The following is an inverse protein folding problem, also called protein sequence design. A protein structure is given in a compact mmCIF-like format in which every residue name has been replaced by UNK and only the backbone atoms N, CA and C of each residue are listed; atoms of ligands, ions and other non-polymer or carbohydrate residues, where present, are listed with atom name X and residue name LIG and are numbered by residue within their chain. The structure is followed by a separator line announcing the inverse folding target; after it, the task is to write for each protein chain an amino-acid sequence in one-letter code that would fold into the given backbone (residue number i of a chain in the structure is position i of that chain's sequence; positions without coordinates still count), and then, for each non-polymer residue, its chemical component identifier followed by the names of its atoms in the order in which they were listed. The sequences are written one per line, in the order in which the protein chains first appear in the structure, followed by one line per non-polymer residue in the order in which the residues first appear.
data_IF_013922977415
#
_entry.id   IF_013922977415
#
_cell.length_a   1.000
_cell.length_b   1.000
_cell.length_c   1.000
_cell.angle_alpha   90.00
_cell.angle_beta   90.00
_cell.angle_gamma   90.00
#
_symmetry.space_group_name_H-M   'P 1'
#
loop_
_entity.id
_entity.type
_entity.pdbx_description
1 polymer ?
#
# COMPACT_ATOMS: atom_id res chain seq x y z
N UNK A 1 -22.26 5.99 -5.81
CA UNK A 1 -21.34 4.87 -6.26
C UNK A 1 -21.84 3.41 -5.88
N UNK A 2 -20.64 2.85 -6.83
CA UNK A 2 -21.34 1.22 -6.58
C UNK A 2 -19.75 0.41 -6.40
N UNK A 3 -20.08 -0.53 -5.81
CA UNK A 3 -19.07 -1.16 -4.80
C UNK A 3 -18.89 -2.55 -4.70
N UNK A 4 -18.12 -3.20 -4.68
CA UNK A 4 -18.13 -4.94 -4.80
C UNK A 4 -18.51 -5.36 -3.52
N UNK A 5 -18.76 -4.86 -2.47
CA UNK A 5 -19.09 -5.20 -0.52
C UNK A 5 -20.24 -3.42 -0.52
N UNK A 6 -21.08 -3.32 -1.20
CA UNK A 6 -22.39 -1.75 -0.54
C UNK A 6 -22.55 -1.99 0.39
N UNK A 7 -22.44 -3.25 1.36
CA UNK A 7 -22.87 -3.19 2.77
C UNK A 7 -22.28 -3.17 3.22
N UNK A 8 -20.48 -3.47 2.93
CA UNK A 8 -19.44 -3.29 3.87
C UNK A 8 -19.20 -1.71 4.02
N UNK A 9 -19.05 -0.76 2.63
CA UNK A 9 -18.71 0.36 2.21
C UNK A 9 -19.95 1.30 2.88
N UNK A 10 -21.24 0.77 2.93
CA UNK A 10 -22.40 1.65 4.08
C UNK A 10 -21.94 2.04 5.42
N UNK A 11 -21.54 0.95 5.71
CA UNK A 11 -21.22 0.55 7.31
C UNK A 11 -20.18 1.18 7.60
N UNK A 12 -18.74 1.30 6.65
CA UNK A 12 -17.93 1.98 7.04
C UNK A 12 -17.88 3.56 6.84
N UNK A 13 -18.40 4.16 5.68
CA UNK A 13 -18.71 5.56 5.57
C UNK A 13 -20.41 5.59 5.64
N UNK A 14 -21.32 5.78 6.59
CA UNK A 14 -21.85 6.09 7.11
C UNK A 14 -22.60 7.88 6.61
N UNK A 15 -23.49 7.84 5.35
CA UNK A 15 -23.85 9.27 5.05
C UNK A 15 -23.38 9.38 3.17
N UNK A 16 -22.86 8.18 2.76
CA UNK A 16 -22.58 8.56 1.60
C UNK A 16 -23.84 7.86 0.91
N UNK A 17 -23.98 8.13 -0.91
CA UNK A 17 -24.65 7.41 -1.51
C UNK A 17 -24.33 6.24 -2.41
N UNK A 18 -24.61 4.85 -1.73
CA UNK A 18 -24.36 4.16 -2.34
C UNK A 18 -25.25 3.03 -2.94
N UNK A 19 -25.51 3.00 -4.52
CA UNK A 19 -26.00 2.57 -5.58
C UNK A 19 -26.25 1.23 -5.28
N UNK A 20 -25.20 0.76 -5.30
CA UNK A 20 -25.49 -1.11 -5.28
C UNK A 20 -24.28 -1.78 -5.13
N UNK A 21 -23.95 -3.04 -5.45
CA UNK A 21 -22.61 -4.15 -5.48
C UNK A 21 -22.56 -4.04 -7.33
N UNK A 22 -21.27 -4.04 -7.20
CA UNK A 22 -20.59 -4.34 -8.92
C UNK A 22 -20.51 -5.89 -8.78
N UNK A 23 -21.58 -6.30 -9.39
CA UNK A 23 -21.13 -8.08 -9.58
C UNK A 23 -19.94 -8.47 -10.36
N UNK A 24 -19.86 -7.39 -11.11
CA UNK A 24 -18.72 -7.61 -12.55
C UNK A 24 -16.95 -7.62 -11.88
N UNK A 25 -16.55 -8.09 -12.64
CA UNK A 25 -14.60 -8.53 -12.07
C UNK A 25 -14.05 -7.15 -13.47
N UNK A 26 -13.50 -6.47 -12.74
CA UNK A 26 -12.46 -5.26 -13.79
C UNK A 26 -10.98 -6.17 -14.02
N UNK A 27 -10.66 -6.05 -14.89
CA UNK A 27 -9.16 -6.35 -15.63
C UNK A 27 -8.21 -5.50 -14.87
N UNK A 28 -7.19 -5.98 -14.28
CA UNK A 28 -5.53 -5.32 -14.02
C UNK A 28 -5.15 -4.74 -14.65
N UNK A 29 -5.35 -4.63 -16.34
CA UNK A 29 -4.81 -3.96 -17.44
C UNK A 29 -5.41 -2.97 -17.79
N UNK A 30 -6.93 -3.02 -18.32
CA UNK A 30 -7.74 -1.97 -19.28
C UNK A 30 -9.05 -2.86 -18.92
N UNK A 31 -10.34 -1.96 -18.89
CA UNK A 31 -11.66 -2.47 -19.28
C UNK A 31 -12.28 -0.96 -19.81
N UNK A 32 -13.10 -1.07 -20.20
CA UNK A 32 -14.29 -0.14 -20.73
C UNK A 32 -15.43 0.09 -19.71
N UNK A 33 -15.53 1.40 -18.53
CA UNK A 33 -16.32 0.79 -17.73
C UNK A 33 -17.56 2.05 -18.46
N UNK A 34 -18.86 1.99 -18.26
CA UNK A 34 -20.14 2.59 -19.01
C UNK A 34 -20.88 3.30 -17.92
N UNK A 35 -20.93 4.39 -17.64
CA UNK A 35 -22.36 4.56 -16.77
C UNK A 35 -23.13 4.96 -17.77
N UNK A 36 -24.71 4.38 -16.89
CA UNK A 36 -26.00 4.03 -17.73
C UNK A 36 -26.65 5.07 -17.08
N UNK A 37 -27.67 6.11 -17.43
CA UNK A 37 -28.80 6.59 -17.31
C UNK A 37 -30.02 5.64 -16.99
N UNK A 38 -31.08 5.76 -16.14
CA UNK A 38 -32.12 4.89 -15.94
C UNK A 38 -33.16 4.86 -17.70
N UNK A 39 -32.86 5.47 -18.36
CA UNK A 39 -33.29 5.38 -19.80
C UNK A 39 -32.52 3.94 -20.76
N UNK A 40 -31.23 3.69 -20.02
CA UNK A 40 -30.24 2.95 -20.58
C UNK A 40 -29.09 4.01 -21.24
N UNK A 41 -29.10 5.41 -21.91
CA UNK A 41 -28.19 5.53 -22.32
C UNK A 41 -26.92 5.76 -21.37
N UNK A 42 -26.01 5.91 -22.31
CA UNK A 42 -24.29 6.11 -21.81
C UNK A 42 -24.62 7.74 -20.92
N UNK A 43 -24.15 7.81 -20.04
CA UNK A 43 -24.32 8.60 -19.15
C UNK A 43 -22.48 9.36 -19.45
N UNK A 44 -21.83 8.43 -19.43
CA UNK A 44 -20.33 8.38 -19.25
C UNK A 44 -19.90 7.58 -19.82
N UNK A 45 -18.58 7.38 -20.42
CA UNK A 45 -17.90 6.28 -20.50
C UNK A 45 -15.91 6.40 -20.41
N UNK A 46 -15.76 5.64 -19.69
CA UNK A 46 -14.00 6.14 -19.68
C UNK A 46 -13.22 4.34 -20.02
N UNK A 47 -12.42 4.44 -20.48
CA UNK A 47 -11.28 3.15 -20.57
C UNK A 47 -10.49 3.31 -19.79
N UNK A 48 -9.99 2.56 -19.19
CA UNK A 48 -8.45 3.23 -18.00
C UNK A 48 -7.85 1.99 -18.86
N UNK A 49 -6.04 2.19 -18.60
CA UNK A 49 -5.04 1.17 -19.10
C UNK A 49 -4.21 1.36 -17.59
N UNK A 50 -3.30 0.20 -17.97
CA UNK A 50 -2.57 0.16 -16.71
C UNK A 50 -1.42 0.80 -17.60
N UNK A 51 -0.61 2.13 -16.97
CA UNK A 51 0.25 2.73 -16.70
C UNK A 51 0.08 4.02 -17.98
N UNK A 52 1.43 4.25 -18.37
CA UNK A 52 0.79 5.27 -19.20
C UNK A 52 1.25 6.56 -18.92
N UNK A 53 0.44 7.76 -19.29
CA UNK A 53 -0.28 8.93 -18.82
C UNK A 53 -1.14 8.09 -17.32
N UNK A 54 -1.63 7.34 -17.04
CA UNK A 54 -2.61 6.90 -16.13
C UNK A 54 -1.52 6.56 -14.51
N UNK A 55 -2.15 7.46 -13.49
CA UNK A 55 -0.91 7.63 -12.69
C UNK A 55 -0.93 5.86 -11.54
N UNK A 56 0.20 6.12 -10.75
CA UNK A 56 0.51 4.71 -10.89
C UNK A 56 -0.01 4.47 -9.38
N UNK A 57 -0.16 5.36 -8.70
CA UNK A 57 -0.80 5.19 -6.95
C UNK A 57 -1.90 4.50 -7.08
N UNK A 58 -3.04 4.67 -8.00
CA UNK A 58 -4.36 3.87 -8.03
C UNK A 58 -4.53 2.95 -8.44
N UNK A 59 -3.07 2.22 -9.07
CA UNK A 59 -2.88 0.85 -9.00
C UNK A 59 -2.24 -0.23 -8.23
N UNK A 60 -3.31 0.20 -6.81
CA UNK A 60 -2.91 -0.95 -5.28
C UNK A 60 -2.16 -0.27 -4.28
N UNK A 61 -1.72 1.23 -4.22
CA UNK A 61 -0.70 1.46 -3.90
C UNK A 61 -1.98 2.58 -2.88
N UNK A 62 -3.08 1.83 -3.04
CA UNK A 62 -4.45 2.56 -1.86
C UNK A 62 -4.52 4.07 -2.04
N UNK A 63 -4.55 5.05 -3.11
CA UNK A 63 -4.86 6.15 -3.82
C UNK A 63 -6.50 5.83 -4.77
N UNK A 64 -7.38 6.35 -4.76
CA UNK A 64 -8.53 6.55 -5.84
C UNK A 64 -8.29 7.57 -7.05
N UNK A 65 -8.32 6.93 -8.05
CA UNK A 65 -8.03 7.02 -9.62
C UNK A 65 -9.40 8.84 -9.13
N UNK A 66 -9.36 9.74 -9.49
CA UNK A 66 -9.51 10.99 -9.50
C UNK A 66 -9.68 12.03 -11.08
N UNK A 67 -10.90 12.18 -11.56
CA UNK A 67 -10.75 13.01 -12.89
C UNK A 67 -10.17 14.44 -11.89
N UNK A 68 -9.06 14.97 -12.86
CA UNK A 68 -9.05 16.48 -12.34
C UNK A 68 -9.34 17.55 -12.58
N UNK A 69 -10.42 17.60 -14.00
CA UNK A 69 -11.17 18.45 -14.24
C UNK A 69 -12.53 17.91 -14.94
N UNK A 70 -13.59 17.79 -14.35
CA UNK A 70 -14.68 17.42 -14.93
C UNK A 70 -15.28 17.54 -15.88
N UNK A 71 -14.73 18.80 -16.98
CA UNK A 71 -15.36 18.97 -18.20
C UNK A 71 -14.18 18.35 -19.31
N UNK A 72 -12.76 17.85 -18.81
CA UNK A 72 -12.06 17.04 -19.65
C UNK A 72 -11.95 15.90 -20.13
N UNK A 73 -11.81 15.30 -21.00
CA UNK A 73 -11.76 14.35 -21.84
C UNK A 73 -10.99 13.22 -21.07
N UNK A 74 -11.97 12.53 -20.45
CA UNK A 74 -11.58 11.21 -19.89
C UNK A 74 -11.15 10.32 -20.05
N UNK A 75 -10.88 10.09 -21.60
CA UNK A 75 -10.31 8.51 -22.20
C UNK A 75 -8.95 9.17 -21.99
N UNK A 76 -8.37 9.75 -21.51
CA UNK A 76 -6.72 10.49 -21.65
C UNK A 76 -6.17 10.24 -19.92
N UNK A 77 -5.00 9.87 -20.22
CA UNK A 77 -4.67 9.49 -18.79
C UNK A 77 -4.25 10.60 -18.11
N UNK A 78 -3.57 11.34 -18.74
CA UNK A 78 -3.05 12.68 -18.26
C UNK A 78 -3.96 13.90 -17.87
N UNK A 79 -5.54 13.28 -17.68
CA UNK A 79 -5.84 13.91 -16.69
C UNK A 79 -6.50 13.49 -15.42
N UNK A 80 -6.31 12.43 -15.42
CA UNK A 80 -6.72 11.87 -13.86
C UNK A 80 -5.18 11.98 -12.91
N UNK A 81 -5.42 12.52 -11.77
CA UNK A 81 -4.75 12.00 -10.76
C UNK A 81 -4.43 11.04 -9.37
N UNK A 82 -4.00 10.47 -8.78
CA UNK A 82 -4.17 9.92 -7.34
C UNK A 82 -4.84 10.87 -6.64
N UNK A 83 -5.74 10.55 -5.93
CA UNK A 83 -6.30 10.65 -4.88
C UNK A 83 -5.07 11.34 -3.64
N UNK A 84 -5.42 12.09 -2.77
CA UNK A 84 -4.37 12.33 -1.83
C UNK A 84 -4.91 11.09 -0.29
N UNK A 85 -3.99 10.16 -0.55
CA UNK A 85 -3.92 9.11 1.05
C UNK A 85 -3.19 10.21 2.13
N UNK A 86 -3.91 10.40 3.13
CA UNK A 86 -4.09 10.63 4.08
C UNK A 86 -3.32 9.63 5.02
N UNK A 87 -1.84 10.04 5.26
CA UNK A 87 -1.33 8.82 6.21
C UNK A 87 -1.78 8.93 7.60
N UNK A 88 -1.96 7.23 7.47
CA UNK A 88 -1.55 6.86 9.06
C UNK A 88 -1.11 7.53 10.16
N UNK A 89 -1.26 8.15 11.64
CA UNK A 89 -0.44 8.56 12.32
C UNK A 89 0.68 7.36 12.59
N UNK A 90 2.06 8.19 12.89
CA UNK A 90 2.91 6.88 13.45
C UNK A 90 1.84 6.00 14.64
N UNK A 91 2.41 5.37 14.25
CA UNK A 91 2.40 3.78 15.56
C UNK A 91 3.40 3.28 16.33
N UNK A 92 4.03 3.34 17.19
CA UNK A 92 5.07 2.29 17.94
C UNK A 92 4.26 0.54 18.42
N UNK A 93 4.61 0.14 17.25
CA UNK A 93 4.29 -1.79 17.75
C UNK A 93 5.91 -2.12 18.72
N UNK A 94 5.29 -2.38 20.00
CA UNK A 94 6.04 -3.35 20.50
C UNK A 94 5.62 -5.08 21.14
N UNK A 95 6.52 -5.63 20.52
CA UNK A 95 6.38 -7.16 20.76
C UNK A 95 7.79 -7.69 22.03
N UNK A 96 7.43 -8.98 22.58
CA UNK A 96 8.32 -9.35 23.40
C UNK A 96 8.11 -10.50 23.64
N UNK A 97 9.07 -12.11 23.40
CA UNK A 97 8.82 -13.20 23.29
C UNK A 97 10.07 -13.67 23.71
N UNK A 98 10.75 -15.08 23.99
CA UNK A 98 11.06 -15.53 23.96
C UNK A 98 11.85 -16.27 22.36
N UNK A 99 13.30 -15.95 21.91
CA UNK A 99 13.38 -16.29 20.59
C UNK A 99 13.76 -17.34 20.52
N UNK A 100 13.39 -18.34 19.72
CA UNK A 100 13.48 -19.90 19.17
C UNK A 100 13.76 -20.25 18.07
N UNK A 101 14.40 -20.56 17.14
CA UNK A 101 14.65 -21.66 15.62
C UNK A 101 13.11 -21.85 16.00
N UNK A 102 13.01 -21.68 14.59
CA UNK A 102 11.48 -22.29 13.61
C UNK A 102 12.34 -23.71 14.02
N UNK A 103 11.37 -25.00 14.43
CA UNK A 103 11.27 -26.30 14.18
C UNK A 103 11.60 -26.46 12.89
N UNK A 104 12.85 -27.71 12.63
CA UNK A 104 13.24 -28.03 11.38
C UNK A 104 14.03 -26.96 10.45
N UNK A 105 14.34 -25.12 11.16
CA UNK A 105 14.84 -24.34 10.46
C UNK A 105 16.27 -24.93 10.64
N UNK A 106 17.06 -24.55 9.21
CA UNK A 106 18.70 -25.00 8.52
C UNK A 106 18.93 -23.72 8.84
N UNK A 107 18.25 -22.23 9.46
CA UNK A 107 18.50 -21.12 9.71
C UNK A 107 20.53 -21.13 10.07
N UNK A 108 21.25 -19.79 9.27
CA UNK A 108 22.60 -20.16 9.85
C UNK A 108 22.69 -19.48 10.91
N UNK A 109 23.83 -20.09 12.04
CA UNK A 109 23.81 -19.76 13.43
C UNK A 109 24.93 -18.58 13.95
N UNK A 110 25.31 -18.30 12.73
CA UNK A 110 26.55 -17.20 12.65
C UNK A 110 26.04 -15.86 12.78
N UNK A 111 24.93 -15.54 11.84
CA UNK A 111 24.45 -14.03 11.66
C UNK A 111 22.75 -14.12 12.38
N UNK A 112 22.73 -12.65 12.73
CA UNK A 112 21.33 -12.71 13.26
C UNK A 112 20.60 -11.81 12.19
N UNK A 113 19.31 -11.86 11.28
CA UNK A 113 18.58 -11.21 10.90
C UNK A 113 17.30 -11.38 11.04
N UNK A 114 16.62 -9.93 10.88
CA UNK A 114 15.65 -9.40 10.78
C UNK A 114 14.81 -9.35 9.36
N UNK A 115 13.76 -10.29 9.62
CA UNK A 115 13.16 -10.24 8.07
C UNK A 115 12.08 -9.71 8.54
N UNK A 116 11.05 -8.71 7.67
CA UNK A 116 10.11 -8.14 8.00
C UNK A 116 9.58 -8.51 6.18
N UNK A 117 7.91 -8.28 6.30
CA UNK A 117 6.95 -8.71 4.88
C UNK A 117 5.66 -8.54 4.78
N UNK A 118 5.21 -7.95 3.99
CA UNK A 118 3.72 -7.51 3.96
C UNK A 118 2.90 -9.27 3.47
N UNK A 119 1.91 -9.48 4.33
CA UNK A 119 0.72 -10.94 3.97
C UNK A 119 0.30 -10.63 3.32
N UNK A 120 -0.22 -9.06 2.10
CA UNK A 120 -1.55 -8.84 1.45
C UNK A 120 -0.47 -7.62 0.56
N UNK A 121 -0.97 -7.23 -0.40
CA UNK A 121 -0.87 -6.10 -1.29
C UNK A 121 -0.90 -4.71 -0.33
N UNK A 122 0.18 -3.80 -0.16
CA UNK A 122 -0.06 -2.32 0.46
C UNK A 122 1.41 -1.61 0.41
N UNK A 123 1.23 -0.56 0.99
CA UNK A 123 2.31 0.53 1.25
C UNK A 123 2.50 0.19 2.94
N UNK A 124 3.73 0.52 3.41
CA UNK A 124 3.77 0.87 4.86
C UNK A 124 4.82 2.18 5.29
N UNK A 125 5.08 2.83 6.03
CA UNK A 125 6.62 3.67 6.56
C UNK A 125 7.07 2.44 7.38
N UNK A 126 8.11 2.66 8.14
CA UNK A 126 8.87 1.88 9.22
C UNK A 126 10.06 3.16 9.53
N UNK A 127 10.24 2.89 10.95
CA UNK A 127 11.20 4.21 11.51
C UNK A 127 11.70 3.73 12.75
N UNK A 128 12.35 3.75 13.02
CA UNK A 128 13.00 3.51 14.49
C UNK A 128 13.18 1.62 15.07
N UNK A 129 13.50 1.51 13.75
CA UNK A 129 13.59 -0.23 14.27
C UNK A 129 14.33 -1.02 15.29
N UNK A 130 13.78 -1.63 16.22
CA UNK A 130 14.87 -2.06 17.32
C UNK A 130 14.63 -3.23 17.73
N UNK A 131 15.12 -4.09 18.04
CA UNK A 131 15.42 -5.91 18.16
C UNK A 131 16.19 -6.05 19.36
N UNK A 132 16.05 -5.99 20.82
CA UNK A 132 16.43 -5.46 21.97
C UNK A 132 17.01 -7.07 22.60
N UNK A 133 17.94 -7.66 22.42
CA UNK A 133 17.79 -9.16 23.29
C UNK A 133 18.25 -8.68 24.72
N UNK A 134 17.80 -9.40 25.80
CA UNK A 134 17.61 -8.80 26.93
C UNK A 134 17.66 -10.36 28.10
N UNK A 135 18.75 -10.85 27.42
CA UNK A 135 18.37 -12.53 28.43
C UNK A 135 18.78 -12.69 29.50
N UNK A 136 19.60 -11.23 30.55
CA UNK A 136 19.79 -11.09 31.88
C UNK A 136 19.27 -9.51 32.81
N UNK A 137 18.77 -8.77 32.03
CA UNK A 137 19.07 -7.18 32.29
C UNK A 137 20.11 -6.21 31.48
N UNK A 138 20.55 -6.91 30.38
CA UNK A 138 21.88 -6.02 29.67
C UNK A 138 20.74 -6.12 28.30
N UNK A 139 20.53 -4.89 27.87
CA UNK A 139 19.86 -4.90 27.08
C UNK A 139 20.82 -4.67 25.81
N UNK A 140 21.05 -5.52 25.06
CA UNK A 140 21.89 -5.40 23.48
C UNK A 140 20.67 -5.00 22.66
N UNK A 141 21.06 -3.94 21.73
CA UNK A 141 20.73 -3.70 20.53
C UNK A 141 21.68 -4.88 19.27
N UNK A 142 20.52 -5.24 18.30
CA UNK A 142 20.89 -6.25 17.71
C UNK A 142 20.45 -5.44 15.99
N UNK A 143 19.62 -4.40 15.98
CA UNK A 143 19.68 -3.59 14.60
C UNK A 143 20.42 -2.80 14.66
N UNK A 144 21.09 -2.81 13.01
CA UNK A 144 21.62 -2.30 12.42
C UNK A 144 21.38 -1.13 11.34
N UNK A 145 20.95 0.40 11.37
CA UNK A 145 20.75 1.17 10.60
C UNK A 145 19.21 1.24 10.91
N UNK A 146 18.60 1.25 12.05
CA UNK A 146 17.10 1.09 12.50
C UNK A 146 16.84 2.40 12.10
N UNK A 147 17.08 3.22 12.11
CA UNK A 147 16.51 4.89 11.73
C UNK A 147 17.05 5.56 10.30
N UNK A 148 17.16 4.72 9.57
CA UNK A 148 17.38 4.60 7.98
C UNK A 148 18.48 5.95 7.82
N UNK A 149 18.74 6.51 8.99
CA UNK A 149 19.74 7.33 8.53
C UNK A 149 21.21 7.46 7.89
N UNK A 150 21.47 5.91 7.72
CA UNK A 150 22.59 5.38 6.05
C UNK A 150 22.13 5.03 5.13
N UNK A 151 20.97 5.41 4.81
CA UNK A 151 20.06 5.42 3.71
C UNK A 151 19.81 3.92 3.82
N UNK A 152 19.84 2.91 3.09
CA UNK A 152 19.41 1.36 2.63
C UNK A 152 20.54 0.45 3.78
N UNK A 153 21.65 1.45 4.02
CA UNK A 153 22.41 0.37 4.67
C UNK A 153 22.01 -0.76 5.55
N UNK A 154 22.69 -1.59 5.62
CA UNK A 154 22.47 -2.90 6.59
C UNK A 154 21.31 -3.40 6.14
N UNK A 155 20.45 -2.77 5.17
CA UNK A 155 18.96 -3.33 4.69
C UNK A 155 19.26 -3.79 3.37
N UNK A 156 18.14 -5.45 3.10
CA UNK A 156 18.58 -6.01 1.67
C UNK A 156 16.88 -6.34 1.37
N UNK A 157 16.66 -5.38 0.63
CA UNK A 157 14.98 -4.98 -0.32
C UNK A 157 14.89 -6.38 -1.20
N UNK A 158 14.22 -7.76 -0.25
CA UNK A 158 14.20 -8.78 -1.11
C UNK A 158 13.11 -9.29 -1.82
N UNK A 159 12.80 -10.37 -3.14
CA UNK A 159 11.56 -11.03 -3.44
C UNK A 159 11.20 -9.71 -4.08
N UNK A 160 9.65 -9.80 -3.81
CA UNK A 160 9.04 -9.07 -5.25
C UNK A 160 8.39 -7.96 -4.37
N UNK A 161 8.94 -7.50 -3.42
CA UNK A 161 8.63 -5.72 -2.27
C UNK A 161 9.84 -5.22 -2.95
N UNK A 162 11.75 -5.85 -3.46
CA UNK A 162 12.39 -5.69 -3.85
C UNK A 162 12.65 -5.07 -5.36
N UNK A 163 12.20 -5.88 -5.92
CA UNK A 163 11.92 -6.09 -7.23
C UNK A 163 11.54 -5.04 -8.20
N UNK A 164 10.69 -4.33 -7.41
CA UNK A 164 9.56 -3.35 -8.23
C UNK A 164 10.29 -2.00 -8.13
N UNK A 165 11.76 -1.99 -7.69
CA UNK A 165 12.23 -0.31 -7.06
C UNK A 165 11.42 0.34 -6.28
N UNK A 166 10.22 0.17 -6.15
CA UNK A 166 9.58 1.22 -5.29
C UNK A 166 10.11 1.16 -3.73
N UNK A 167 10.32 0.29 -3.23
CA UNK A 167 10.90 -0.23 -1.59
C UNK A 167 12.58 1.28 -1.80
N UNK A 168 12.50 1.86 -0.91
CA UNK A 168 13.32 3.20 -0.91
C UNK A 168 13.08 3.85 0.48
N UNK A 169 14.64 4.10 1.03
CA UNK A 169 14.46 5.09 1.97
C UNK A 169 13.99 6.92 1.49
N UNK A 170 12.86 7.32 2.16
CA UNK A 170 12.18 8.51 2.18
C UNK A 170 12.17 9.55 3.12
N UNK A 171 12.43 10.81 2.28
CA UNK A 171 12.32 11.84 3.57
C UNK A 171 10.92 11.36 4.86
N UNK A 172 10.95 11.74 5.41
CA UNK A 172 9.78 11.67 6.82
C UNK A 172 9.15 12.70 5.95
N UNK A 173 7.21 12.03 5.71
CA UNK A 173 6.58 13.09 4.85
C UNK A 173 5.98 13.77 6.44
N UNK A 174 5.96 13.23 7.43
CA UNK A 174 5.64 14.63 8.13
C UNK A 174 6.70 15.47 8.77
N UNK A 175 7.86 15.53 8.16
CA UNK A 175 8.76 16.03 8.60
C UNK A 175 9.77 16.49 7.52
N UNK A 176 9.51 17.40 6.70
CA UNK A 176 10.26 16.92 5.25
C UNK A 176 11.29 18.17 4.82
#
# INVERSE_FOLDING_TARGET
MVAKDAANLRAKWPGITVLGDFDGTLSNRSDRIELRDAAGNPADVVEYFDGGDWPELPDGAGASLELTDPAANNQHGDVWAASQIESAPWVTVTYEGVARPPQGSQDPTEWNEFILGLLDAGEILLDDVSVIEDPQGAAIERMQNGGFEDGDAHWRMMGDHGQHGLTRVVVDPSNP
#
